data_IF_624577154223
#
_entry.id   IF_624577154223
#
_cell.length_a   1.000
_cell.length_b   1.000
_cell.length_c   1.000
_cell.angle_alpha   90.00
_cell.angle_beta   90.00
_cell.angle_gamma   90.00
#
_symmetry.space_group_name_H-M   'P 1'
#
loop_
_entity.id
_entity.type
_entity.pdbx_description
1 polymer ?
#
# COMPACT_ATOMS: atom_id res chain seq x y z
N UNK A 1 3.03 -2.19 10.41
CA UNK A 1 1.91 -0.86 11.55
C UNK A 1 2.50 -0.95 12.92
N UNK A 2 2.32 -2.31 13.89
CA UNK A 2 3.42 -2.10 15.32
C UNK A 2 4.24 -1.47 15.29
N UNK A 3 5.37 -1.58 14.45
CA UNK A 3 7.00 -1.24 14.23
C UNK A 3 6.61 0.28 13.76
N UNK A 4 6.12 0.11 12.75
CA UNK A 4 6.34 1.61 12.08
C UNK A 4 5.71 2.76 12.75
N UNK A 5 4.63 2.72 13.09
CA UNK A 5 3.78 3.43 13.98
C UNK A 5 4.40 3.83 15.82
N UNK A 6 5.12 2.98 16.01
CA UNK A 6 5.85 3.08 16.94
C UNK A 6 7.45 4.25 16.59
N UNK A 7 7.62 3.76 15.50
CA UNK A 7 9.01 4.86 15.12
C UNK A 7 8.10 6.12 14.75
N UNK A 8 7.09 6.16 14.20
CA UNK A 8 6.55 7.27 14.19
C UNK A 8 6.46 8.54 14.96
N UNK A 9 5.91 7.36 16.08
CA UNK A 9 5.27 8.50 17.26
C UNK A 9 6.49 9.33 18.27
N UNK A 10 7.89 8.17 18.02
CA UNK A 10 9.05 8.42 18.62
C UNK A 10 9.62 9.65 17.75
N UNK A 11 8.96 10.25 16.86
CA UNK A 11 9.91 11.70 15.99
C UNK A 11 8.33 12.25 16.03
N UNK A 12 7.39 12.18 17.11
CA UNK A 12 6.34 13.00 16.83
C UNK A 12 5.53 12.48 15.83
N UNK A 13 5.41 11.41 15.50
CA UNK A 13 4.12 11.50 13.83
C UNK A 13 3.11 10.70 14.28
N UNK A 14 1.87 10.69 14.14
CA UNK A 14 1.26 9.69 13.64
C UNK A 14 0.47 10.05 12.86
N UNK A 15 -0.26 9.00 11.39
CA UNK A 15 -0.94 9.42 11.02
C UNK A 15 -2.21 9.20 11.23
N UNK A 16 -3.40 9.83 11.16
CA UNK A 16 -5.05 10.09 11.38
C UNK A 16 -4.88 8.63 10.26
N UNK A 17 -5.44 7.23 10.65
CA UNK A 17 -6.00 6.29 9.49
C UNK A 17 -7.39 5.89 9.45
N UNK A 18 -8.01 6.91 9.86
CA UNK A 18 -9.70 6.69 9.65
C UNK A 18 -10.48 5.79 11.14
N UNK A 19 -9.87 4.99 11.75
CA UNK A 19 -10.47 4.44 12.86
C UNK A 19 -9.71 4.07 13.81
N UNK A 20 -10.21 4.27 15.17
CA UNK A 20 -9.60 4.22 16.48
C UNK A 20 -8.71 5.22 17.14
N UNK A 21 -9.11 6.35 16.26
CA UNK A 21 -8.51 7.65 17.16
C UNK A 21 -9.65 8.55 17.77
N UNK A 22 -8.40 8.86 19.14
CA UNK A 22 -9.31 10.30 19.86
C UNK A 22 -8.83 11.49 19.58
N UNK A 23 -9.65 12.09 19.22
CA UNK A 23 -9.37 13.64 18.59
C UNK A 23 -9.84 14.46 19.90
N UNK A 24 -8.84 15.92 20.17
CA UNK A 24 -9.29 16.70 20.98
C UNK A 24 -10.82 17.65 19.80
N UNK A 25 -11.76 18.32 20.43
CA UNK A 25 -12.80 18.64 19.32
C UNK A 25 -12.07 20.35 18.81
N UNK A 26 -11.39 20.69 20.17
CA UNK A 26 -10.88 22.05 19.18
C UNK A 26 -9.95 21.59 18.24
N UNK A 27 -9.05 20.52 18.04
CA UNK A 27 -7.72 20.41 16.63
C UNK A 27 -9.01 20.00 15.38
N UNK A 28 -10.34 19.52 15.57
CA UNK A 28 -11.00 19.31 14.77
C UNK A 28 -11.67 20.45 14.39
N UNK A 29 -12.41 21.32 15.47
CA UNK A 29 -13.01 22.73 14.73
C UNK A 29 -11.84 23.69 14.47
N UNK A 30 -10.37 23.12 13.82
CA UNK A 30 -9.21 23.98 13.09
C UNK A 30 -8.50 24.87 13.94
N UNK A 31 -8.82 25.07 15.40
CA UNK A 31 -7.54 25.84 16.45
C UNK A 31 -6.40 25.46 16.32
N UNK A 32 -5.74 26.42 16.60
CA UNK A 32 -4.02 26.29 16.61
C UNK A 32 -3.92 25.49 17.85
N UNK A 33 -2.89 24.75 17.88
CA UNK A 33 -2.28 24.57 19.21
C UNK A 33 -1.96 25.64 20.11
N UNK A 34 -1.92 25.90 21.27
CA UNK A 34 -1.70 27.00 22.11
C UNK A 34 -1.80 26.33 23.76
N UNK A 35 -0.05 26.30 24.36
CA UNK A 35 -0.61 26.02 26.18
C UNK A 35 -1.82 26.08 26.88
N UNK A 36 -2.26 27.46 26.86
CA UNK A 36 -3.31 27.93 27.45
C UNK A 36 -4.34 27.45 26.82
N UNK A 37 -4.40 26.03 25.80
CA UNK A 37 -5.98 26.06 24.91
C UNK A 37 -6.65 24.69 26.09
N UNK A 38 -7.23 25.28 27.36
CA UNK A 38 -8.27 24.94 28.15
C UNK A 38 -9.39 24.35 27.48
N UNK A 39 -9.71 22.88 27.95
CA UNK A 39 -11.17 22.63 27.64
C UNK A 39 -11.96 23.52 28.74
N UNK A 40 -13.13 24.65 28.37
CA UNK A 40 -14.09 25.36 29.26
C UNK A 40 -15.18 24.22 29.67
N UNK A 41 -14.65 23.45 30.26
CA UNK A 41 -16.17 22.47 30.24
C UNK A 41 -17.36 23.60 31.45
N UNK A 42 -16.80 24.23 31.65
CA UNK A 42 -18.51 25.28 32.55
C UNK A 42 -19.21 26.05 31.45
N UNK A 43 -18.38 26.54 30.46
CA UNK A 43 -19.32 27.31 29.53
C UNK A 43 -20.53 25.98 28.83
N UNK A 44 -19.78 24.81 28.69
CA UNK A 44 -21.11 23.91 27.81
C UNK A 44 -22.19 23.83 28.53
N UNK A 45 -21.92 23.65 30.20
CA UNK A 45 -23.00 23.57 31.25
C UNK A 45 -23.76 24.59 31.31
N UNK A 46 -23.17 25.76 31.31
CA UNK A 46 -23.77 26.94 31.25
C UNK A 46 -25.11 27.39 30.42
N UNK A 47 -23.89 26.45 28.68
CA UNK A 47 -25.20 26.72 27.19
C UNK A 47 -26.18 26.04 27.49
N UNK A 48 -25.91 24.91 28.17
CA UNK A 48 -27.67 23.78 28.85
C UNK A 48 -28.25 24.06 29.26
N UNK A 49 -27.64 24.96 30.82
CA UNK A 49 -28.60 25.54 31.74
C UNK A 49 -29.90 26.15 31.27
N UNK A 50 -30.87 25.33 31.29
CA UNK A 50 -32.43 26.40 31.17
C UNK A 50 -32.94 25.75 29.34
N UNK A 51 -32.11 24.91 28.93
CA UNK A 51 -33.12 24.92 27.47
C UNK A 51 -33.53 23.67 27.92
N UNK A 52 -34.80 23.30 26.75
CA UNK A 52 -35.32 22.10 26.57
C UNK A 52 -35.20 21.49 25.17
N UNK A 53 -35.60 20.29 25.27
CA UNK A 53 -34.97 19.38 24.27
C UNK A 53 -35.10 19.82 23.20
N UNK A 54 -36.87 20.66 22.69
CA UNK A 54 -37.51 20.78 21.40
C UNK A 54 -36.26 22.23 20.82
N UNK A 55 -35.28 23.09 21.86
CA UNK A 55 -34.62 24.10 21.75
C UNK A 55 -33.64 23.34 21.45
N UNK A 56 -32.81 22.22 21.54
CA UNK A 56 -31.63 21.62 21.15
C UNK A 56 -32.09 20.81 19.54
N UNK A 57 -33.55 20.41 19.43
CA UNK A 57 -33.88 19.67 18.38
C UNK A 57 -33.75 20.75 17.30
N UNK A 58 -34.70 21.89 17.39
CA UNK A 58 -34.84 23.12 16.53
C UNK A 58 -33.32 23.61 15.81
N UNK A 59 -32.45 24.04 17.20
CA UNK A 59 -31.25 23.84 16.78
C UNK A 59 -30.04 23.00 16.05
N UNK A 60 -30.26 21.83 16.56
CA UNK A 60 -30.07 20.50 15.46
C UNK A 60 -30.24 20.82 13.62
N UNK A 61 -31.23 20.84 13.33
CA UNK A 61 -32.08 20.96 12.43
C UNK A 61 -31.58 22.34 11.37
N UNK A 62 -30.67 23.07 11.90
CA UNK A 62 -30.15 24.18 11.47
C UNK A 62 -28.85 23.76 11.15
N UNK A 63 -28.65 23.40 12.13
CA UNK A 63 -27.03 23.05 11.52
C UNK A 63 -26.95 21.70 10.71
N UNK A 64 -27.80 21.00 10.73
CA UNK A 64 -27.59 19.29 9.72
C UNK A 64 -28.43 20.29 8.44
N UNK A 65 -28.59 21.53 8.09
CA UNK A 65 -29.15 21.83 6.64
C UNK A 65 -28.15 22.20 5.70
N UNK A 66 -28.41 21.85 4.21
CA UNK A 66 -27.65 21.25 3.06
C UNK A 66 -26.56 22.37 2.74
N UNK A 67 -27.23 23.59 3.15
CA UNK A 67 -26.28 24.93 2.95
C UNK A 67 -25.53 25.18 3.98
N UNK A 68 -25.43 24.60 5.16
CA UNK A 68 -24.97 25.19 6.77
C UNK A 68 -23.21 25.25 6.31
N UNK A 69 -22.84 24.49 5.65
CA UNK A 69 -21.25 24.45 5.34
C UNK A 69 -21.19 26.05 3.88
N UNK A 70 -22.22 25.91 3.40
CA UNK A 70 -21.98 27.47 2.29
C UNK A 70 -21.12 28.32 2.50
N UNK A 71 -19.96 28.50 1.89
CA UNK A 71 -19.09 29.90 2.47
C UNK A 71 -18.24 29.64 3.53
N UNK A 72 -18.58 28.80 4.06
CA UNK A 72 -17.70 28.89 5.47
C UNK A 72 -16.43 28.31 5.44
N UNK A 73 -15.89 27.61 6.43
CA UNK A 73 -14.27 27.29 6.73
C UNK A 73 -14.44 25.55 6.38
N UNK A 74 -15.83 24.86 6.80
CA UNK A 74 -15.88 23.57 7.15
C UNK A 74 -14.77 22.98 5.69
N UNK A 75 -14.42 21.70 5.89
CA UNK A 75 -13.91 21.30 4.88
C UNK A 75 -12.48 21.61 4.50
N UNK A 76 -12.65 23.08 4.48
CA UNK A 76 -11.09 23.68 4.56
C UNK A 76 -10.04 24.03 5.15
N UNK A 77 -10.66 24.07 5.93
CA UNK A 77 -9.60 24.47 7.14
C UNK A 77 -10.07 23.86 8.75
N UNK A 78 -11.54 23.27 8.81
CA UNK A 78 -12.17 22.38 10.22
C UNK A 78 -12.95 21.78 9.27
N UNK A 79 -13.24 20.62 10.46
CA UNK A 79 -13.87 19.72 10.03
C UNK A 79 -12.65 18.66 9.35
N UNK A 80 -13.16 17.57 8.65
CA UNK A 80 -12.22 16.49 7.65
C UNK A 80 -12.22 17.47 6.46
N UNK A 81 -10.81 17.33 5.83
CA UNK A 81 -10.33 17.75 4.67
C UNK A 81 -11.43 17.54 3.63
N UNK A 82 -11.65 18.09 2.96
CA UNK A 82 -12.75 17.57 1.53
C UNK A 82 -11.65 17.29 0.36
N UNK A 83 -11.84 17.30 -0.66
CA UNK A 83 -11.38 16.81 -2.04
C UNK A 83 -9.96 15.93 -2.34
N UNK A 84 -9.89 14.86 -1.11
CA UNK A 84 -9.46 13.78 -0.97
C UNK A 84 -9.70 12.42 -0.96
N UNK A 85 -9.60 11.47 -1.48
CA UNK A 85 -10.05 10.25 -1.22
C UNK A 85 -9.57 9.49 -0.01
N UNK A 86 -8.55 10.25 0.60
CA UNK A 86 -8.13 9.61 1.90
C UNK A 86 -8.14 10.74 2.51
N UNK A 87 -9.41 11.58 3.03
CA UNK A 87 -9.50 12.84 3.91
C UNK A 87 -9.05 12.13 5.32
N UNK A 88 -8.86 11.39 6.24
CA UNK A 88 -8.28 11.19 7.38
C UNK A 88 -6.57 11.67 7.14
N UNK A 89 -6.02 10.89 6.20
CA UNK A 89 -4.19 11.24 6.41
C UNK A 89 -3.86 12.52 6.02
N UNK A 90 -4.98 13.35 5.27
CA UNK A 90 -4.82 14.75 5.03
C UNK A 90 -5.23 15.87 6.08
N UNK A 91 -6.54 15.04 6.65
CA UNK A 91 -6.79 16.00 8.22
C UNK A 91 -5.79 15.80 9.38
N UNK A 92 -5.43 14.41 9.10
CA UNK A 92 -3.99 14.38 10.57
C UNK A 92 -3.09 14.87 10.04
N UNK A 93 -2.38 15.16 9.01
CA UNK A 93 -1.15 16.32 8.66
C UNK A 93 -1.71 17.64 8.81
N UNK A 94 -2.90 18.08 8.87
CA UNK A 94 -3.41 19.78 8.77
C UNK A 94 -3.32 19.97 10.72
N UNK A 95 -3.81 18.88 11.50
CA UNK A 95 -3.88 19.06 12.63
C UNK A 95 -2.67 19.47 13.01
N UNK A 96 -1.89 18.68 12.70
CA UNK A 96 0.05 18.44 13.33
C UNK A 96 0.45 19.58 13.03
N UNK A 97 0.04 20.30 11.39
CA UNK A 97 0.86 21.74 11.19
C UNK A 97 0.26 22.77 12.39
N UNK A 98 -0.77 22.33 12.68
CA UNK A 98 -1.46 23.40 13.31
C UNK A 98 -0.62 23.30 15.06
N UNK A 99 0.36 22.27 15.21
CA UNK A 99 0.99 22.50 16.29
C UNK A 99 0.48 21.50 17.25
N UNK A 100 -1.00 20.24 16.85
CA UNK A 100 -1.22 19.49 17.43
C UNK A 100 -0.48 18.22 17.31
N UNK A 101 -0.19 17.87 18.92
CA UNK A 101 1.01 16.23 18.70
C UNK A 101 -0.12 15.22 18.99
N UNK A 102 0.14 14.04 17.99
CA UNK A 102 -0.33 12.68 18.19
C UNK A 102 -0.01 12.01 19.25
N UNK A 103 -0.58 11.22 20.03
CA UNK A 103 -0.01 10.00 20.55
C UNK A 103 -0.42 8.56 19.72
N UNK A 104 0.48 7.92 20.14
CA UNK A 104 -0.01 6.13 19.34
C UNK A 104 0.08 5.49 20.93
N UNK A 105 -1.26 4.80 20.90
CA UNK A 105 -1.40 3.76 22.50
C UNK A 105 -1.57 2.51 22.36
N UNK A 106 -0.31 1.46 22.31
CA UNK A 106 -0.99 -0.12 21.92
C UNK A 106 -0.71 -0.86 23.10
N UNK A 107 -2.52 -0.58 23.83
CA UNK A 107 -2.89 -1.53 24.98
C UNK A 107 -2.72 -3.32 24.69
N UNK A 108 -2.75 -3.43 25.59
CA UNK A 108 -2.33 -5.28 25.55
C UNK A 108 -3.69 -5.84 25.42
N UNK A 109 -4.71 -5.55 26.12
CA UNK A 109 -5.68 -5.94 25.17
C UNK A 109 -6.08 -5.04 23.90
N UNK A 110 -6.45 -5.55 22.78
CA UNK A 110 -6.92 -4.67 21.79
C UNK A 110 -7.85 -3.92 21.92
N UNK A 111 -8.68 -3.17 21.85
CA UNK A 111 -9.09 -2.05 21.97
C UNK A 111 -10.56 -1.83 20.86
N UNK A 112 -10.09 -2.14 19.75
CA UNK A 112 -10.44 -2.19 18.62
C UNK A 112 -10.07 -3.55 17.67
N UNK A 113 -11.35 -3.73 17.23
CA UNK A 113 -11.92 -5.31 16.17
C UNK A 113 -12.40 -4.77 14.96
N UNK A 114 -11.57 -5.07 13.83
CA UNK A 114 -12.57 -4.81 12.99
C UNK A 114 -12.60 -6.12 11.58
N UNK A 115 -13.30 -6.19 10.67
CA UNK A 115 -13.19 -6.98 9.99
C UNK A 115 -12.58 -6.60 8.84
N UNK A 116 -11.54 -7.27 8.35
CA UNK A 116 -10.66 -7.61 7.13
C UNK A 116 -10.75 -7.83 6.06
N UNK A 117 -10.55 -7.58 4.35
CA UNK A 117 -10.50 -8.41 3.31
C UNK A 117 -10.24 -9.55 3.58
N UNK A 118 -11.37 -10.23 3.00
CA UNK A 118 -11.34 -11.75 3.38
C UNK A 118 -10.33 -12.39 1.91
N UNK A 119 -10.87 -11.65 0.70
CA UNK A 119 -10.25 -12.27 -0.73
C UNK A 119 -9.12 -11.35 -1.01
N UNK A 120 -8.22 -11.61 -2.22
CA UNK A 120 -6.93 -10.85 -2.35
C UNK A 120 -7.94 -9.94 -3.69
N UNK A 121 -8.55 -9.79 -4.00
CA UNK A 121 -8.75 -8.41 -4.76
C UNK A 121 -9.46 -7.67 -3.96
N UNK A 122 -10.35 -8.04 -3.10
CA UNK A 122 -10.73 -6.84 -2.03
C UNK A 122 -9.46 -6.12 -1.26
N UNK A 123 -8.51 -7.03 -1.16
CA UNK A 123 -7.38 -6.28 -0.95
C UNK A 123 -6.83 -5.43 -1.31
N UNK A 124 -6.59 -5.72 -2.41
CA UNK A 124 -5.71 -5.07 -3.82
C UNK A 124 -6.67 -3.88 -4.30
N UNK A 125 -7.80 -4.06 -4.36
CA UNK A 125 -8.74 -3.17 -4.64
C UNK A 125 -8.79 -1.67 -3.16
N UNK A 126 -8.89 -2.07 -2.22
CA UNK A 126 -8.52 -1.14 -1.04
C UNK A 126 -7.46 -0.43 -1.30
N UNK A 127 -6.34 -1.59 -1.09
CA UNK A 127 -4.88 -0.81 -1.51
C UNK A 127 -4.64 0.38 -2.32
N UNK A 128 -5.32 0.30 -3.52
CA UNK A 128 -5.50 0.89 -4.66
C UNK A 128 -6.01 2.41 -4.94
N UNK A 129 -7.07 2.69 -3.97
CA UNK A 129 -8.17 3.29 -3.64
C UNK A 129 -6.89 4.28 -2.24
N UNK A 130 -6.20 3.22 -1.49
CA UNK A 130 -5.37 4.67 -0.70
C UNK A 130 -4.72 5.15 -1.48
N UNK A 131 -3.53 3.97 -2.21
CA UNK A 131 -2.70 4.62 -2.91
C UNK A 131 -2.74 5.69 -4.01
N UNK A 132 -3.86 5.66 -4.13
CA UNK A 132 -4.14 6.87 -5.24
C UNK A 132 -4.78 8.14 -4.60
N UNK A 133 -5.40 8.29 -3.21
CA UNK A 133 -5.74 9.26 -2.52
C UNK A 133 -4.51 9.87 -1.85
N UNK A 134 -3.34 8.79 -0.98
CA UNK A 134 -2.07 9.27 -0.80
C UNK A 134 -1.08 10.04 -2.11
N UNK A 135 -1.48 9.34 -3.27
CA UNK A 135 -0.50 9.99 -4.30
C UNK A 135 -0.85 11.48 -4.60
N UNK A 136 -2.60 11.60 -4.28
CA UNK A 136 -2.81 12.70 -4.63
C UNK A 136 -2.78 14.54 -3.92
N UNK A 137 -2.52 13.46 -2.69
CA UNK A 137 -2.30 14.53 -1.72
C UNK A 137 -0.87 14.71 -1.86
N UNK A 138 0.20 13.99 -1.91
CA UNK A 138 1.66 14.21 -2.59
C UNK A 138 1.38 15.27 -3.59
N UNK A 139 1.04 15.18 -4.62
CA UNK A 139 0.55 16.26 -5.58
C UNK A 139 -0.13 17.13 -5.80
N UNK A 140 -0.54 17.85 -4.52
CA UNK A 140 -0.90 18.68 -4.31
C UNK A 140 -0.87 19.68 -3.36
N UNK A 141 -1.41 21.43 -3.06
CA UNK A 141 -0.97 21.96 -1.77
C UNK A 141 -0.72 21.37 -0.38
N UNK A 142 -1.15 20.38 -0.10
CA UNK A 142 -1.09 19.30 1.00
C UNK A 142 0.17 18.26 1.26
N UNK A 143 0.97 18.29 0.22
CA UNK A 143 1.96 18.05 0.31
C UNK A 143 3.02 18.40 1.92
N UNK A 144 3.59 17.14 1.97
CA UNK A 144 3.75 17.15 3.73
C UNK A 144 5.40 17.88 3.73
N UNK A 145 5.96 18.54 2.45
CA UNK A 145 7.58 19.03 2.16
C UNK A 145 7.11 21.10 1.78
N UNK A 146 5.75 20.90 1.31
CA UNK A 146 5.11 22.47 1.09
C UNK A 146 4.90 22.76 2.48
N UNK A 147 3.36 21.89 2.87
CA UNK A 147 2.49 22.66 3.46
C UNK A 147 2.97 22.33 4.70
N UNK A 148 3.91 21.40 5.09
CA UNK A 148 4.03 21.22 6.41
C UNK A 148 5.12 21.83 7.00
N UNK A 149 6.65 22.74 5.84
CA UNK A 149 7.91 23.01 5.63
C UNK A 149 7.47 24.74 7.10
N UNK A 150 8.45 24.64 7.88
CA UNK A 150 8.08 25.35 8.86
C UNK A 150 7.66 25.25 10.41
N UNK A 151 6.47 24.06 9.69
CA UNK A 151 4.93 24.17 10.91
C UNK A 151 5.16 22.32 11.09
N UNK A 152 5.99 21.78 10.75
CA UNK A 152 6.44 20.37 11.65
C UNK A 152 7.80 19.97 11.10
N UNK A 153 8.10 18.91 12.18
CA UNK A 153 9.59 19.05 11.69
C UNK A 153 10.29 18.06 10.47
N UNK A 154 11.33 17.97 9.71
CA UNK A 154 11.43 17.28 8.40
C UNK A 154 11.83 16.05 8.93
N UNK A 155 11.81 15.36 10.28
CA UNK A 155 11.67 13.49 10.02
C UNK A 155 9.88 13.84 9.73
N UNK A 156 8.84 14.52 9.95
CA UNK A 156 7.68 14.62 10.33
C UNK A 156 6.91 14.60 8.85
N UNK A 157 7.79 15.29 7.61
CA UNK A 157 7.42 15.79 6.50
C UNK A 157 7.91 14.47 6.10
N UNK A 158 8.95 13.95 6.35
CA UNK A 158 9.49 12.66 5.37
C UNK A 158 8.41 11.21 5.84
N UNK A 159 8.13 11.80 7.08
CA UNK A 159 7.27 10.13 7.84
C UNK A 159 6.36 9.97 6.80
N UNK A 160 5.21 11.24 7.01
CA UNK A 160 4.20 11.31 5.83
C UNK A 160 4.44 11.00 4.19
N UNK A 161 5.01 11.54 3.88
CA UNK A 161 5.87 11.19 2.42
C UNK A 161 5.90 9.34 2.04
N UNK A 162 6.68 8.79 3.36
CA UNK A 162 6.83 7.28 2.97
C UNK A 162 5.29 6.87 2.68
N UNK A 163 4.36 7.11 3.17
CA UNK A 163 2.73 6.70 2.65
C UNK A 163 2.52 7.41 1.46
N UNK A 164 2.56 8.54 1.04
CA UNK A 164 2.10 9.50 0.05
C UNK A 164 2.72 9.19 -1.22
N UNK A 165 4.05 8.57 -1.22
CA UNK A 165 5.02 7.39 -2.75
C UNK A 165 4.71 6.49 -2.49
N UNK A 166 3.43 5.48 -2.07
CA UNK A 166 2.97 4.50 -2.45
C UNK A 166 3.59 4.61 -3.48
N UNK A 167 2.55 4.78 -4.88
CA UNK A 167 2.22 4.79 -6.05
C UNK A 167 3.49 4.59 -6.89
N UNK A 168 4.29 5.66 -7.03
CA UNK A 168 5.23 5.58 -7.38
C UNK A 168 6.32 4.82 -7.50
N UNK A 169 6.13 4.38 -6.05
CA UNK A 169 7.02 3.30 -5.64
C UNK A 169 7.20 1.99 -6.53
N UNK A 170 5.43 1.87 -7.46
CA UNK A 170 5.34 0.74 -8.49
C UNK A 170 6.45 0.88 -9.74
N UNK A 171 6.94 1.90 -9.65
CA UNK A 171 8.06 2.24 -10.95
C UNK A 171 9.15 0.64 -10.87
N UNK A 172 10.21 1.58 -9.95
CA UNK A 172 11.44 0.72 -9.67
C UNK A 172 11.02 -0.56 -9.40
N UNK A 173 9.60 -1.04 -8.80
CA UNK A 173 9.57 -2.60 -8.23
C UNK A 173 9.15 -3.27 -9.54
N UNK A 174 8.51 -3.00 -10.46
CA UNK A 174 8.12 -3.35 -11.92
C UNK A 174 9.48 -3.57 -12.66
N UNK A 175 10.42 -2.45 -12.40
CA UNK A 175 11.82 -2.56 -13.07
C UNK A 175 12.58 -3.84 -12.48
N UNK A 176 12.49 -3.83 -11.22
CA UNK A 176 13.32 -5.58 -10.18
C UNK A 176 12.77 -6.36 -10.26
N UNK A 177 11.32 -6.39 -11.04
CA UNK A 177 10.51 -7.71 -11.26
C UNK A 177 10.65 -8.02 -12.51
N UNK A 178 11.13 -7.30 -14.17
CA UNK A 178 10.28 -7.45 -15.22
C UNK A 178 11.94 -7.88 -16.09
N UNK A 179 12.48 -6.59 -15.21
CA UNK A 179 14.01 -6.44 -15.82
C UNK A 179 15.48 -7.65 -15.65
N UNK A 180 15.74 -7.68 -14.53
CA UNK A 180 16.21 -9.04 -14.39
C UNK A 180 16.19 -10.76 -14.97
N UNK A 181 14.73 -10.72 -15.00
CA UNK A 181 13.67 -12.07 -16.42
C UNK A 181 13.71 -11.77 -17.32
N UNK A 182 14.05 -10.70 -17.79
CA UNK A 182 14.03 -10.13 -19.37
C UNK A 182 15.74 -10.56 -19.88
N UNK A 183 16.66 -9.62 -19.15
CA UNK A 183 17.98 -10.38 -19.15
C UNK A 183 18.16 -11.30 -18.85
N UNK A 184 17.80 -12.25 -18.22
CA UNK A 184 18.55 -13.37 -18.01
C UNK A 184 17.77 -14.23 -18.98
N UNK A 185 16.70 -13.84 -19.62
CA UNK A 185 16.58 -14.64 -21.42
C UNK A 185 17.55 -14.45 -22.48
N UNK A 186 18.13 -13.36 -22.37
CA UNK A 186 18.58 -12.48 -23.19
C UNK A 186 20.11 -13.23 -23.17
N UNK A 187 20.03 -13.37 -21.53
CA UNK A 187 21.72 -13.48 -21.32
C UNK A 187 22.45 -12.31 -21.11
N UNK A 188 21.91 -11.09 -20.76
CA UNK A 188 22.53 -9.86 -20.39
C UNK A 188 22.72 -9.60 -19.12
N UNK A 189 24.15 -9.88 -18.53
CA UNK A 189 24.69 -9.60 -16.92
C UNK A 189 23.85 -8.20 -16.69
N UNK A 190 23.31 -8.31 -15.43
CA UNK A 190 23.07 -7.29 -14.75
C UNK A 190 24.06 -6.49 -13.57
N UNK A 191 24.72 -7.69 -13.01
CA UNK A 191 25.30 -7.47 -11.88
C UNK A 191 26.39 -7.59 -12.23
N UNK A 192 27.52 -7.18 -10.93
CA UNK A 192 28.94 -7.23 -11.44
C UNK A 192 28.91 -9.29 -11.11
N UNK A 193 30.40 -9.64 -11.62
CA UNK A 193 30.46 -11.12 -11.47
C UNK A 193 30.45 -11.49 -9.62
N UNK A 194 29.86 -13.08 -9.19
CA UNK A 194 29.71 -13.25 -8.03
C UNK A 194 30.85 -13.41 -7.10
N UNK A 195 32.01 -13.27 -7.99
CA UNK A 195 33.75 -14.04 -7.22
C UNK A 195 34.11 -12.74 -7.12
N UNK A 196 33.64 -11.73 -7.80
CA UNK A 196 34.61 -10.21 -7.97
C UNK A 196 34.02 -9.79 -7.05
N UNK A 197 34.72 -8.68 -6.75
CA UNK A 197 34.72 -7.29 -5.01
C UNK A 197 33.77 -6.75 -4.77
N UNK A 198 33.11 -6.52 -6.59
CA UNK A 198 31.98 -5.35 -6.88
C UNK A 198 30.73 -5.89 -6.78
N UNK A 199 30.68 -7.39 -6.62
CA UNK A 199 29.26 -7.82 -6.13
C UNK A 199 29.13 -7.74 -4.54
N UNK A 200 30.20 -7.84 -3.59
CA UNK A 200 29.92 -7.69 -2.29
C UNK A 200 28.89 -6.56 -1.24
N UNK A 201 28.95 -5.45 -2.33
CA UNK A 201 28.09 -4.50 -2.24
C UNK A 201 26.19 -5.13 -1.97
N UNK A 202 26.45 -5.16 -3.38
CA UNK A 202 24.98 -6.03 -3.67
C UNK A 202 24.35 -6.99 -2.72
N UNK A 203 25.95 -7.68 -2.48
CA UNK A 203 25.06 -9.21 -1.71
C UNK A 203 24.99 -8.56 -0.02
N UNK A 204 25.67 -7.84 0.23
CA UNK A 204 25.72 -6.89 1.50
C UNK A 204 23.88 -6.45 1.75
N UNK A 205 23.73 -5.50 0.68
CA UNK A 205 22.70 -4.26 0.88
C UNK A 205 21.37 -5.81 0.80
N UNK A 206 21.49 -6.76 0.66
CA UNK A 206 19.93 -8.01 -0.35
C UNK A 206 19.83 -8.20 1.04
N UNK A 207 21.46 -9.15 1.69
CA UNK A 207 21.04 -10.02 2.83
C UNK A 207 21.11 -9.29 4.08
N UNK A 208 21.88 -8.05 4.27
CA UNK A 208 21.32 -7.07 5.54
C UNK A 208 19.52 -6.53 5.55
N UNK A 209 19.11 -5.84 4.41
CA UNK A 209 17.95 -5.98 4.13
C UNK A 209 17.26 -6.84 4.46
N UNK A 210 17.38 -8.38 4.07
CA UNK A 210 16.63 -9.63 4.16
C UNK A 210 16.26 -9.83 5.67
N UNK A 211 17.21 -9.97 6.23
CA UNK A 211 17.75 -10.55 7.37
C UNK A 211 16.97 -10.09 8.84
N UNK A 212 17.69 -7.99 8.49
CA UNK A 212 16.76 -7.19 9.09
C UNK A 212 15.45 -7.09 9.53
N UNK A 213 14.55 -7.39 7.94
CA UNK A 213 13.40 -7.53 7.79
C UNK A 213 12.58 -8.51 8.60
N UNK A 214 13.36 -9.96 8.38
CA UNK A 214 13.35 -11.16 9.07
C UNK A 214 12.94 -10.93 10.38
N UNK A 215 14.17 -10.58 11.52
CA UNK A 215 14.25 -10.49 12.45
C UNK A 215 13.66 -9.53 13.28
N UNK A 216 13.17 -8.24 12.71
CA UNK A 216 12.10 -7.34 12.71
C UNK A 216 10.91 -8.03 12.69
N UNK A 217 10.21 -8.77 11.94
CA UNK A 217 9.40 -9.27 11.88
C UNK A 217 9.26 -10.35 13.00
N UNK A 218 10.19 -11.20 13.42
CA UNK A 218 10.42 -12.70 14.46
C UNK A 218 10.22 -11.45 15.97
N UNK A 219 10.87 -10.92 16.00
CA UNK A 219 10.77 -9.87 17.11
C UNK A 219 9.35 -8.95 17.24
N UNK A 220 8.84 -8.88 16.35
CA UNK A 220 7.25 -8.58 16.65
C UNK A 220 6.42 -9.46 16.79
N UNK A 221 6.68 -11.08 16.91
CA UNK A 221 5.49 -11.55 16.89
C UNK A 221 4.63 -12.47 15.82
N UNK A 222 5.54 -12.14 14.38
CA UNK A 222 5.18 -12.83 13.36
C UNK A 222 5.78 -14.42 13.20
N UNK A 223 5.22 -15.16 12.51
CA UNK A 223 6.05 -16.29 12.28
C UNK A 223 6.65 -15.89 10.90
N UNK A 224 7.36 -17.11 10.62
CA UNK A 224 7.97 -17.25 9.25
C UNK A 224 7.02 -17.00 8.00
N UNK A 225 6.06 -18.30 8.18
CA UNK A 225 5.02 -17.99 7.18
C UNK A 225 4.21 -16.73 6.75
N UNK A 226 4.31 -16.07 8.13
CA UNK A 226 3.63 -14.86 8.11
C UNK A 226 4.73 -13.73 7.61
N UNK A 227 6.03 -13.48 7.42
CA UNK A 227 6.77 -12.61 7.25
C UNK A 227 6.99 -12.48 5.45
N UNK A 228 7.06 -14.21 5.19
CA UNK A 228 6.51 -14.62 3.99
C UNK A 228 5.56 -14.36 2.89
N UNK A 229 4.39 -14.28 3.49
CA UNK A 229 3.26 -13.97 2.97
C UNK A 229 3.35 -12.50 3.37
N UNK A 230 3.86 -11.95 4.28
CA UNK A 230 4.35 -10.41 4.00
C UNK A 230 4.72 -9.93 2.79
N UNK A 231 6.11 -10.28 2.27
CA UNK A 231 6.97 -10.31 1.24
C UNK A 231 5.62 -10.49 -0.17
N UNK A 232 5.06 -12.05 0.02
CA UNK A 232 3.94 -11.61 -1.06
C UNK A 232 3.38 -10.74 -1.37
N UNK A 233 2.75 -10.02 -0.26
CA UNK A 233 1.46 -9.01 -0.16
C UNK A 233 2.35 -7.97 -0.89
N UNK A 234 3.55 -7.73 -0.44
CA UNK A 234 4.57 -6.37 -0.85
C UNK A 234 4.66 -6.17 -2.32
N UNK A 235 5.38 -7.57 -2.94
CA UNK A 235 5.11 -7.63 -4.54
C UNK A 235 3.47 -7.49 -5.21
N UNK A 236 2.69 -8.07 -4.52
CA UNK A 236 1.25 -8.22 -5.60
C UNK A 236 1.20 -6.42 -5.41
N UNK A 237 1.02 -5.99 -4.24
CA UNK A 237 0.16 -4.35 -3.84
C UNK A 237 1.35 -3.85 -5.03
N UNK A 238 2.60 -3.51 -4.47
CA UNK A 238 3.15 -2.43 -5.97
C UNK A 238 2.95 -3.06 -7.05
N UNK A 239 3.45 -4.01 -7.47
CA UNK A 239 2.95 -4.13 -9.00
C UNK A 239 1.58 -3.99 -9.60
N UNK A 240 0.85 -4.26 -8.83
CA UNK A 240 -0.64 -3.76 -9.71
C UNK A 240 -1.28 -2.73 -8.62
N UNK A 241 -1.61 -2.66 -7.39
CA UNK A 241 -2.95 -1.67 -6.65
C UNK A 241 -1.89 -0.23 -7.05
N UNK A 242 -0.69 -0.37 -6.64
CA UNK A 242 0.07 0.66 -6.28
C UNK A 242 0.68 1.25 -7.99
N UNK A 243 0.52 0.49 -9.07
CA UNK A 243 0.99 0.71 -10.36
C UNK A 243 -0.32 1.25 -10.63
N UNK A 244 -1.42 0.40 -11.13
CA UNK A 244 -2.56 1.31 -11.45
C UNK A 244 -3.21 2.29 -10.87
N UNK A 245 -2.83 2.58 -9.50
CA UNK A 245 -3.24 4.05 -8.73
C UNK A 245 -2.44 5.13 -9.29
N UNK A 246 -1.04 4.88 -9.29
CA UNK A 246 -0.22 6.06 -10.25
C UNK A 246 -0.35 5.85 -11.56
N UNK A 247 -0.67 4.89 -12.81
CA UNK A 247 -1.62 5.64 -13.85
C UNK A 247 -2.65 6.64 -13.88
N UNK A 248 -3.41 5.95 -13.01
CA UNK A 248 -4.64 6.49 -12.73
C UNK A 248 -4.60 7.94 -12.26
N UNK A 249 -4.09 7.69 -11.27
CA UNK A 249 -3.66 9.39 -10.67
C UNK A 249 -2.96 10.21 -11.60
N UNK A 250 -1.63 9.99 -12.73
CA UNK A 250 -1.51 10.91 -13.84
C UNK A 250 -2.39 11.32 -14.57
N UNK A 251 -2.69 9.65 -15.22
CA UNK A 251 -4.08 10.19 -16.66
C UNK A 251 -5.12 11.25 -16.19
N UNK A 252 -5.20 11.23 -14.89
CA UNK A 252 -6.25 12.42 -14.26
C UNK A 252 -6.08 13.69 -13.85
N UNK A 253 -4.65 13.92 -12.90
CA UNK A 253 -3.69 15.02 -13.67
C UNK A 253 -3.64 15.57 -14.35
N UNK A 254 -3.65 14.83 -16.10
CA UNK A 254 -3.25 15.22 -17.46
C UNK A 254 -5.19 15.38 -18.09
N UNK A 255 -5.82 15.55 -17.16
CA UNK A 255 -7.37 15.78 -17.07
C UNK A 255 -8.21 14.42 -18.57
N UNK A 256 -7.80 13.47 -18.42
CA UNK A 256 -7.84 12.44 -19.53
C UNK A 256 -9.12 11.67 -19.01
N UNK A 257 -9.31 11.79 -17.65
CA UNK A 257 -10.20 10.79 -16.78
C UNK A 257 -11.08 11.82 -15.20
N UNK A 258 -12.62 11.49 -15.25
CA UNK A 258 -13.04 11.73 -14.15
C UNK A 258 -13.24 10.74 -12.94
N UNK A 259 -13.47 11.38 -11.90
CA UNK A 259 -13.50 10.66 -10.94
C UNK A 259 -14.36 9.50 -10.03
N UNK A 260 -14.41 7.60 -10.28
CA UNK A 260 -14.94 6.96 -9.64
C UNK A 260 -14.84 6.63 -8.81
N UNK A 261 -14.99 6.41 -7.47
CA UNK A 261 -15.04 5.65 -6.08
C UNK A 261 -15.78 4.24 -6.17
N UNK A 262 -15.28 2.98 -6.49
CA UNK A 262 -15.62 1.48 -5.99
C UNK A 262 -15.68 1.47 -4.95
N UNK A 263 -16.68 1.38 -4.47
CA UNK A 263 -17.11 0.88 -3.30
C UNK A 263 -16.77 -0.58 -3.00
N UNK A 264 -15.58 -1.05 -2.08
CA UNK A 264 -15.50 -2.34 -1.91
C UNK A 264 -16.57 -3.35 -1.71
N UNK A 265 -17.10 -4.53 -2.14
CA UNK A 265 -17.72 -4.81 -1.24
C UNK A 265 -17.56 -5.74 0.20
N UNK A 266 -18.36 -5.80 1.09
CA UNK A 266 -18.03 -6.34 2.37
C UNK A 266 -18.74 -7.78 2.51
N UNK A 267 -19.40 -8.41 1.64
CA UNK A 267 -20.45 -9.50 1.48
C UNK A 267 -19.38 -10.84 1.09
N UNK A 268 -19.47 -11.73 2.00
CA UNK A 268 -18.62 -13.13 1.53
C UNK A 268 -19.39 -14.31 1.43
N UNK A 269 -19.14 -14.93 0.38
CA UNK A 269 -19.91 -16.29 0.26
C UNK A 269 -19.42 -17.15 1.27
N UNK A 270 -20.06 -18.01 1.80
CA UNK A 270 -19.65 -19.16 2.87
C UNK A 270 -18.42 -19.68 2.12
N UNK A 271 -18.48 -20.47 1.04
CA UNK A 271 -17.37 -21.40 0.50
C UNK A 271 -16.06 -20.17 0.35
N UNK A 272 -16.64 -18.87 -0.24
CA UNK A 272 -15.23 -18.20 0.12
C UNK A 272 -14.57 -17.96 1.74
N UNK A 273 -15.18 -18.06 2.70
CA UNK A 273 -15.12 -17.84 4.02
C UNK A 273 -14.46 -19.03 4.36
N UNK A 274 -14.66 -20.53 3.83
CA UNK A 274 -14.33 -21.39 4.54
C UNK A 274 -12.82 -21.38 4.03
N UNK A 275 -12.21 -21.07 2.34
CA UNK A 275 -11.24 -20.93 1.73
C UNK A 275 -10.51 -20.16 2.38
N UNK A 276 -10.72 -18.73 3.31
CA UNK A 276 -10.20 -18.14 3.94
C UNK A 276 -9.62 -18.12 5.49
N UNK A 277 -10.83 -19.41 5.59
CA UNK A 277 -10.29 -20.08 7.55
C UNK A 277 -9.01 -20.84 7.27
N UNK A 278 -8.81 -21.25 6.03
CA UNK A 278 -8.09 -22.10 5.67
C UNK A 278 -6.24 -22.24 5.25
N UNK A 279 -6.46 -20.67 4.91
CA UNK A 279 -5.82 -19.96 4.68
C UNK A 279 -5.13 -20.20 3.36
N UNK A 280 -6.15 -20.12 2.41
CA UNK A 280 -6.35 -20.30 0.99
C UNK A 280 -6.41 -19.31 0.09
N UNK A 281 -5.85 -18.61 -0.75
CA UNK A 281 -5.91 -17.62 -1.36
C UNK A 281 -6.95 -17.69 -2.55
N UNK A 282 -7.73 -16.48 -2.45
CA UNK A 282 -8.65 -16.51 -3.26
C UNK A 282 -8.57 -16.02 -4.67
N UNK A 283 -8.04 -16.53 -5.65
CA UNK A 283 -8.01 -15.84 -7.24
C UNK A 283 -8.91 -15.75 -8.27
N UNK A 284 -10.44 -16.17 -7.58
CA UNK A 284 -11.61 -16.25 -8.90
C UNK A 284 -12.07 -14.94 -9.65
N UNK A 285 -11.26 -14.09 -9.21
CA UNK A 285 -12.12 -12.63 -10.21
C UNK A 285 -11.47 -12.22 -11.34
N UNK A 286 -12.10 -12.01 -12.07
CA UNK A 286 -11.47 -11.71 -13.98
C UNK A 286 -10.69 -10.24 -13.78
N UNK A 287 -10.06 -9.89 -12.82
CA UNK A 287 -9.08 -8.80 -13.18
C UNK A 287 -8.19 -8.48 -13.18
N UNK A 288 -7.84 -6.79 -14.14
CA UNK A 288 -6.69 -6.51 -14.46
C UNK A 288 -5.33 -6.90 -13.53
N UNK A 289 -5.45 -6.84 -11.90
CA UNK A 289 -4.75 -6.78 -11.40
C UNK A 289 -4.59 -8.37 -11.03
N UNK A 290 -5.36 -9.14 -11.63
CA UNK A 290 -4.86 -10.70 -11.46
C UNK A 290 -4.07 -11.54 -12.94
N UNK A 291 -4.38 -10.00 -13.76
CA UNK A 291 -3.56 -10.27 -15.20
C UNK A 291 -2.61 -10.07 -14.95
N UNK A 292 -1.66 -9.08 -14.17
CA UNK A 292 -0.56 -8.45 -14.13
C UNK A 292 0.14 -9.56 -13.54
N UNK A 293 -0.43 -9.74 -12.54
CA UNK A 293 0.30 -11.00 -11.42
C UNK A 293 0.70 -11.96 -11.90
N UNK A 294 -0.60 -12.77 -12.78
CA UNK A 294 -0.07 -13.87 -13.55
C UNK A 294 0.70 -13.77 -14.67
N UNK A 295 0.74 -12.92 -15.05
CA UNK A 295 1.43 -12.38 -16.55
C UNK A 295 3.62 -12.36 -16.17
N UNK A 296 3.38 -11.36 -14.84
CA UNK A 296 4.60 -11.05 -14.32
C UNK A 296 5.46 -12.76 -13.34
N UNK A 297 4.50 -13.16 -12.72
CA UNK A 297 4.27 -14.96 -12.63
C UNK A 297 4.96 -15.79 -13.64
N UNK A 298 4.31 -15.47 -15.15
CA UNK A 298 5.02 -16.62 -16.37
C UNK A 298 6.17 -16.10 -16.63
N UNK A 299 6.23 -14.71 -16.87
CA UNK A 299 7.08 -14.03 -17.19
C UNK A 299 8.58 -14.86 -16.41
N UNK A 300 8.72 -14.61 -15.17
CA UNK A 300 9.66 -15.31 -14.49
C UNK A 300 9.75 -16.20 -14.36
N UNK A 301 8.76 -17.58 -14.36
CA UNK A 301 8.90 -18.66 -14.79
C UNK A 301 9.60 -19.22 -15.89
N UNK A 302 8.96 -18.35 -17.24
CA UNK A 302 9.72 -18.98 -18.27
C UNK A 302 11.32 -18.39 -18.70
N UNK A 303 11.78 -17.54 -17.66
CA UNK A 303 13.23 -17.03 -17.67
C UNK A 303 13.94 -17.95 -17.16
N UNK A 304 12.90 -18.35 -15.86
CA UNK A 304 13.95 -19.11 -14.66
C UNK A 304 14.18 -20.43 -15.60
N UNK A 305 13.05 -20.49 -16.34
CA UNK A 305 13.25 -22.36 -16.77
C UNK A 305 13.90 -21.97 -17.97
N UNK A 306 14.23 -21.04 -18.96
CA UNK A 306 15.55 -20.89 -19.61
C UNK A 306 16.56 -20.83 -19.42
N UNK A 307 16.85 -19.91 -18.34
CA UNK A 307 18.37 -19.62 -17.52
C UNK A 307 18.76 -21.41 -17.29
N UNK A 308 17.98 -22.09 -16.25
CA UNK A 308 18.40 -23.50 -16.20
C UNK A 308 18.44 -24.23 -17.32
N UNK A 309 17.68 -24.23 -18.21
CA UNK A 309 18.19 -25.02 -19.52
C UNK A 309 19.32 -24.80 -20.45
N UNK A 310 19.73 -22.93 -20.66
CA UNK A 310 20.73 -22.87 -20.76
C UNK A 310 21.95 -22.87 -19.53
N UNK A 311 21.98 -23.32 -18.81
CA UNK A 311 23.06 -23.75 -17.74
C UNK A 311 22.64 -25.24 -17.78
N UNK A 312 22.18 -26.04 -18.31
CA UNK A 312 22.03 -27.43 -18.43
C UNK A 312 22.98 -27.90 -20.17
N UNK A 313 22.85 -27.08 -20.84
CA UNK A 313 22.89 -27.54 -22.40
C UNK A 313 23.61 -27.17 -22.77
N UNK A 314 24.28 -25.34 -22.50
CA UNK A 314 24.93 -24.51 -23.63
C UNK A 314 25.79 -23.55 -23.23
N UNK A 315 26.49 -23.53 -22.07
CA UNK A 315 27.26 -22.50 -21.89
C UNK A 315 28.76 -23.23 -21.09
N UNK A 316 29.95 -22.28 -21.57
CA UNK A 316 31.34 -22.00 -20.45
C UNK A 316 31.06 -21.95 -18.98
N UNK A 317 31.14 -22.15 -18.08
CA UNK A 317 30.83 -21.74 -16.42
C UNK A 317 31.14 -20.51 -16.60
N UNK A 318 32.09 -19.52 -17.18
CA UNK A 318 32.37 -17.87 -17.06
C UNK A 318 31.49 -17.50 -17.50
N UNK A 319 30.29 -17.57 -18.64
CA UNK A 319 29.50 -16.92 -18.85
C UNK A 319 28.20 -17.27 -17.82
N UNK A 320 28.15 -18.18 -16.68
CA UNK A 320 27.16 -18.75 -16.00
C UNK A 320 27.40 -17.79 -14.38
N UNK A 321 28.25 -17.21 -14.46
CA UNK A 321 28.74 -16.57 -13.53
C UNK A 321 28.20 -15.22 -13.48
N UNK A 322 28.03 -14.47 -14.44
CA UNK A 322 27.66 -13.65 -14.48
C UNK A 322 25.59 -13.43 -14.45
N UNK A 323 25.02 -14.20 -14.96
CA UNK A 323 23.60 -14.66 -14.57
C UNK A 323 23.61 -15.23 -13.56
N UNK A 324 24.22 -16.09 -12.83
CA UNK A 324 23.61 -16.42 -10.88
C UNK A 324 22.97 -15.43 -10.49
N UNK A 325 23.11 -14.23 -10.38
CA UNK A 325 21.96 -13.17 -9.69
C UNK A 325 21.30 -12.70 -9.80
N UNK A 326 20.94 -12.97 -11.39
CA UNK A 326 19.22 -13.21 -12.12
C UNK A 326 18.10 -14.35 -11.73
N UNK A 327 19.04 -15.36 -11.89
CA UNK A 327 18.87 -16.44 -11.76
C UNK A 327 17.79 -16.50 -10.51
N UNK A 328 18.81 -15.65 -9.07
CA UNK A 328 18.51 -15.89 -7.58
C UNK A 328 17.09 -15.05 -7.69
N UNK A 329 17.12 -13.98 -8.30
CA UNK A 329 15.77 -13.07 -8.21
C UNK A 329 14.57 -13.80 -8.93
N UNK A 330 15.17 -14.06 -9.92
CA UNK A 330 13.93 -14.67 -10.85
C UNK A 330 13.50 -16.48 -9.82
N UNK A 331 14.37 -17.06 -9.58
CA UNK A 331 13.93 -18.20 -8.23
C UNK A 331 13.36 -17.49 -6.99
N UNK A 332 13.51 -16.43 -6.45
CA UNK A 332 12.72 -15.75 -5.76
C UNK A 332 11.48 -15.07 -5.95
N UNK A 333 11.39 -14.90 -7.08
CA UNK A 333 10.19 -14.60 -7.69
C UNK A 333 9.08 -15.14 -7.88
N UNK A 334 9.60 -16.24 -8.63
CA UNK A 334 9.16 -17.77 -8.71
C UNK A 334 8.40 -18.10 -7.50
N UNK A 335 9.55 -18.38 -6.37
CA UNK A 335 8.99 -18.93 -4.95
C UNK A 335 7.88 -17.66 -4.58
N UNK A 336 7.78 -16.82 -5.16
CA UNK A 336 6.90 -15.95 -4.11
C UNK A 336 5.48 -15.89 -4.28
N UNK A 337 5.46 -16.13 -5.71
CA UNK A 337 4.37 -16.57 -6.91
C UNK A 337 3.60 -18.04 -6.46
N UNK A 338 4.10 -18.99 -5.69
CA UNK A 338 3.85 -20.71 -5.51
C UNK A 338 2.17 -20.61 -5.91
N UNK A 339 1.36 -20.30 -4.73
CA UNK A 339 -0.21 -19.91 -4.68
C UNK A 339 -0.49 -19.42 -6.16
N UNK A 340 0.07 -18.91 -6.90
CA UNK A 340 -0.65 -18.01 -7.99
C UNK A 340 -0.46 -19.35 -9.55
N UNK A 341 0.82 -20.10 -9.11
CA UNK A 341 0.78 -21.07 -10.14
C UNK A 341 -0.32 -22.15 -9.62
N UNK A 342 -0.19 -22.48 -8.54
CA UNK A 342 -1.25 -23.55 -7.65
C UNK A 342 -2.54 -23.06 -8.50
N UNK A 343 -2.88 -21.46 -8.15
CA UNK A 343 -4.11 -21.07 -9.01
C UNK A 343 -4.33 -21.39 -9.99
N UNK A 344 -3.41 -21.12 -11.35
CA UNK A 344 -3.12 -21.33 -12.48
C UNK A 344 -3.40 -22.44 -13.45
N UNK A 345 -2.74 -23.43 -12.85
CA UNK A 345 -2.69 -24.84 -13.06
C UNK A 345 -3.20 -26.04 -12.38
N UNK A 346 -3.41 -26.08 -11.49
CA UNK A 346 -3.51 -27.15 -10.36
C UNK A 346 -5.09 -27.46 -10.20
N UNK A 347 -5.68 -25.58 -9.38
CA UNK A 347 -6.74 -25.39 -8.33
C UNK A 347 -7.69 -25.49 -9.73
N UNK A 348 -8.79 -26.40 -9.46
CA UNK A 348 -10.37 -26.45 -9.57
C UNK A 348 -11.62 -25.80 -9.53
N UNK A 349 -11.42 -25.09 -8.07
CA UNK A 349 -12.45 -25.00 -7.22
C UNK A 349 -12.39 -23.50 -7.69
N UNK A 350 -13.47 -22.45 -7.39
CA UNK A 350 -14.11 -21.58 -7.53
C UNK A 350 -12.83 -19.96 -7.45
N UNK A 351 -12.23 -20.58 -6.80
CA UNK A 351 -10.69 -19.71 -6.06
C UNK A 351 -9.04 -19.99 -7.02
N UNK A 352 -9.90 -20.63 -8.50
CA UNK A 352 -8.56 -20.73 -8.85
C UNK A 352 -8.77 -19.73 -9.58
N UNK A 353 -7.47 -19.14 -11.03
CA UNK A 353 -7.65 -18.18 -11.60
C UNK A 353 -8.62 -18.31 -12.79
N UNK A 354 -9.29 -17.71 -13.43
CA UNK A 354 -10.07 -17.11 -14.55
C UNK A 354 -9.41 -17.97 -16.17
N UNK A 355 -9.77 -18.67 -16.50
CA UNK A 355 -9.58 -19.37 -18.04
C UNK A 355 -9.08 -17.93 -19.05
N UNK A 356 -9.61 -16.81 -18.64
CA UNK A 356 -9.72 -15.88 -19.76
C UNK A 356 -8.50 -15.14 -19.37
N UNK A 357 -8.06 -15.00 -17.63
CA UNK A 357 -7.40 -14.49 -17.70
C UNK A 357 -5.90 -15.10 -17.54
N UNK A 358 -6.29 -16.43 -17.49
CA UNK A 358 -4.70 -17.42 -17.92
C UNK A 358 -4.45 -16.93 -19.26
N UNK A 359 -5.40 -17.45 -19.91
CA UNK A 359 -4.74 -17.39 -21.32
C UNK A 359 -4.32 -15.54 -21.79
N UNK A 360 -4.82 -14.37 -21.24
CA UNK A 360 -4.21 -13.18 -21.69
C UNK A 360 -3.02 -12.99 -21.00
N UNK A 361 -2.56 -13.98 -19.77
CA UNK A 361 -1.54 -13.94 -19.06
C UNK A 361 -0.15 -14.41 -19.77
N UNK A 362 -0.82 -15.58 -20.01
CA UNK A 362 -0.04 -16.61 -21.43
C UNK A 362 0.69 -16.22 -22.43
N UNK A 363 -0.45 -15.46 -23.03
CA UNK A 363 0.00 -14.56 -24.68
C UNK A 363 0.86 -13.00 -24.13
N UNK A 364 0.66 -12.93 -22.75
CA UNK A 364 1.08 -11.04 -23.10
C UNK A 364 2.89 -11.64 -22.61
N UNK A 365 3.14 -12.93 -21.76
CA UNK A 365 4.20 -13.34 -20.73
C UNK A 365 4.88 -13.61 -22.20
N UNK A 366 4.53 -14.58 -22.97
CA UNK A 366 5.10 -15.25 -24.03
C UNK A 366 5.26 -14.00 -25.21
N UNK A 367 5.14 -13.10 -25.70
CA UNK A 367 4.97 -12.14 -26.04
C UNK A 367 6.45 -11.48 -25.60
N UNK A 368 6.52 -11.23 -24.71
CA UNK A 368 7.87 -10.59 -23.96
C UNK A 368 8.94 -11.21 -23.47
N UNK A 369 8.69 -12.41 -24.00
CA UNK A 369 9.75 -13.21 -23.80
C UNK A 369 10.39 -13.47 -25.45
N UNK A 370 9.78 -13.16 -26.02
CA UNK A 370 9.81 -13.40 -27.53
C UNK A 370 10.37 -12.50 -28.40
N UNK A 371 10.07 -10.69 -27.53
CA UNK A 371 10.54 -9.79 -27.93
C UNK A 371 12.17 -9.47 -27.52
N UNK A 372 12.59 -9.52 -28.91
CA UNK A 372 13.88 -9.27 -29.03
C UNK A 372 14.53 -7.67 -28.47
N UNK A 373 15.78 -7.85 -27.47
CA UNK A 373 16.04 -6.69 -26.94
C UNK A 373 17.37 -6.59 -27.87
N UNK A 374 17.17 -5.19 -28.95
CA UNK A 374 18.10 -5.12 -29.63
C UNK A 374 19.49 -3.85 -28.74
#
# INVERSE_FOLDING_TARGET
>A
MKIDFAGFDGHGIMPYIGTGCFHRRESLCGRKYSENCSVEWNDVKDTIKGRTIDEFEEAGKLVANCSYEKGSQWGKEMGLVYGCATEDMVTGLTIQCKGWKPVYYNPTKRAFRGVAPTTLDQHLAQYKRWSEGLFQIFLSKYCPIIYGHGKIGFSAQIGHCLYLLWAPVALPTLYYVVIPALSLLHGVPLFPKVFGLWFLPFAYAFVAKTAYSLIEGLRSGNTLKGWWNFQRMWVFRRTTSYFLAFIDTVVRKLGFSETGFAVTAKVVDDDVLKRYDQEIMEFGNSSVMFTIISTLALLNLFSLSWGIKKLAFGTTFGALENLIPQIIICGLMVMVNLPVYEALFFRRDKGSIPSSVMFKSIVIASMAVLMPIY
#
